data_IF_350867086630
#
_entry.id   IF_350867086630
#
_cell.length_a   1.000
_cell.length_b   1.000
_cell.length_c   1.000
_cell.angle_alpha   90.00
_cell.angle_beta   90.00
_cell.angle_gamma   90.00
#
_symmetry.space_group_name_H-M   'P 1'
#
loop_
_entity.id
_entity.type
_entity.pdbx_description
1 polymer ?
#
# COMPACT_ATOMS: atom_id res chain seq x y z
N UNK A 1 6.19 -17.94 -23.85
CA UNK A 1 5.61 -17.04 -24.85
C UNK A 1 5.16 -15.88 -24.00
N UNK A 2 4.71 -15.79 -22.82
CA UNK A 2 4.37 -14.90 -21.82
C UNK A 2 5.29 -13.86 -21.73
N UNK A 3 6.09 -14.27 -21.41
CA UNK A 3 7.89 -13.32 -21.29
C UNK A 3 8.18 -12.63 -22.38
N UNK A 4 8.05 -13.08 -23.73
CA UNK A 4 8.28 -12.18 -24.82
C UNK A 4 7.52 -11.26 -24.81
N UNK A 5 6.18 -11.41 -24.96
CA UNK A 5 4.93 -10.34 -24.71
C UNK A 5 5.09 -9.40 -23.45
N UNK A 6 5.47 -10.09 -22.58
CA UNK A 6 5.66 -8.76 -21.81
C UNK A 6 7.08 -7.68 -21.79
N UNK A 7 8.01 -8.44 -22.59
CA UNK A 7 9.44 -8.11 -22.77
C UNK A 7 9.02 -6.48 -24.06
N UNK A 8 8.17 -7.04 -24.80
CA UNK A 8 7.97 -6.47 -25.63
C UNK A 8 6.88 -5.03 -25.74
N UNK A 9 5.90 -5.52 -24.55
CA UNK A 9 5.38 -4.10 -23.75
C UNK A 9 6.06 -3.19 -23.31
N UNK A 10 7.10 -3.70 -22.26
CA UNK A 10 7.74 -2.66 -21.60
C UNK A 10 8.67 -2.01 -22.46
N UNK A 11 9.04 -2.71 -23.85
CA UNK A 11 10.09 -1.93 -25.12
C UNK A 11 9.32 -0.90 -25.60
N UNK A 12 8.31 -1.27 -26.01
CA UNK A 12 7.11 -0.35 -26.30
C UNK A 12 6.81 0.82 -25.99
N UNK A 13 6.53 0.92 -24.57
CA UNK A 13 6.33 1.50 -22.99
C UNK A 13 7.33 2.46 -23.34
N UNK A 14 8.54 2.38 -23.21
CA UNK A 14 9.91 3.22 -23.09
C UNK A 14 9.81 3.38 -24.35
N UNK A 15 10.20 3.28 -25.59
CA UNK A 15 10.01 3.80 -26.98
C UNK A 15 8.96 5.43 -26.69
N UNK A 16 7.81 4.96 -26.45
CA UNK A 16 6.71 6.16 -25.96
C UNK A 16 6.96 6.77 -24.92
N UNK A 17 8.70 7.05 -24.30
CA UNK A 17 8.62 7.87 -22.99
C UNK A 17 7.68 7.72 -22.09
N UNK A 18 7.28 6.74 -21.93
CA UNK A 18 6.05 6.06 -20.27
C UNK A 18 7.20 6.13 -19.11
N UNK A 19 6.87 6.01 -18.34
CA UNK A 19 7.37 5.52 -17.01
C UNK A 19 7.01 4.42 -16.16
N UNK A 20 7.67 3.44 -16.06
CA UNK A 20 7.85 1.95 -15.96
C UNK A 20 7.73 1.94 -14.23
N UNK A 21 6.08 1.44 -13.96
CA UNK A 21 6.52 0.99 -12.66
C UNK A 21 6.53 -0.45 -12.10
N UNK A 22 6.92 -1.08 -11.52
CA UNK A 22 6.89 -2.21 -10.83
C UNK A 22 6.07 -2.08 -9.72
N UNK A 23 4.84 -2.97 -9.58
CA UNK A 23 3.63 -2.78 -8.95
C UNK A 23 3.20 -4.01 -8.17
N UNK A 24 2.84 -4.30 -6.94
CA UNK A 24 2.55 -5.36 -6.25
C UNK A 24 2.54 -5.33 -4.87
N UNK A 25 2.17 -6.54 -4.47
CA UNK A 25 2.62 -7.48 -3.03
C UNK A 25 3.87 -8.55 -3.41
N UNK A 26 4.08 -8.86 -2.57
CA UNK A 26 5.42 -9.86 -2.69
C UNK A 26 6.37 -9.95 -1.25
N UNK A 27 6.98 -8.28 -1.33
CA UNK A 27 8.06 -7.94 -0.59
C UNK A 27 8.14 -8.36 1.02
N UNK A 28 7.14 -8.96 1.21
CA UNK A 28 6.95 -9.77 2.47
C UNK A 28 6.77 -11.06 2.74
N UNK A 29 6.77 -11.48 1.27
CA UNK A 29 6.74 -13.25 1.07
C UNK A 29 8.17 -13.26 1.00
N UNK A 30 8.38 -13.33 -0.76
CA UNK A 30 9.48 -13.86 -1.44
C UNK A 30 10.92 -13.56 -0.34
N UNK A 31 11.25 -12.52 -0.01
CA UNK A 31 12.58 -12.47 0.71
C UNK A 31 12.39 -13.07 1.84
N UNK A 32 11.67 -13.83 2.44
CA UNK A 32 11.40 -14.39 3.76
C UNK A 32 11.37 -16.06 3.14
N UNK A 33 11.16 -16.17 1.85
CA UNK A 33 11.59 -17.98 1.50
C UNK A 33 9.99 -18.09 1.64
N UNK A 34 9.40 -17.28 1.84
CA UNK A 34 7.74 -17.71 1.18
C UNK A 34 7.29 -17.52 0.06
N UNK A 35 6.68 -18.45 -0.71
CA UNK A 35 6.93 -18.73 -2.27
C UNK A 35 5.22 -18.85 -2.17
N UNK A 36 4.71 -17.81 -3.46
CA UNK A 36 3.21 -17.43 -3.85
C UNK A 36 3.10 -16.10 -3.51
N UNK A 37 2.64 -15.47 -4.27
CA UNK A 37 1.74 -14.13 -4.25
C UNK A 37 0.01 -14.28 -4.35
N UNK A 38 0.02 -15.40 -4.01
CA UNK A 38 -1.74 -15.53 -4.26
C UNK A 38 -2.63 -15.27 -3.12
N UNK A 39 -3.68 -14.85 -3.25
CA UNK A 39 -4.86 -14.31 -1.92
C UNK A 39 -5.50 -15.72 -1.46
N UNK A 40 -4.79 -16.89 -1.70
CA UNK A 40 -5.35 -18.31 -1.01
C UNK A 40 -4.44 -18.55 0.17
N UNK A 41 -5.11 -19.82 0.93
CA UNK A 41 -4.40 -20.37 2.09
C UNK A 41 -3.30 -20.79 1.56
N UNK A 42 -2.09 -21.36 2.13
CA UNK A 42 -0.96 -21.94 1.60
C UNK A 42 -1.28 -23.56 2.32
N UNK A 43 -1.09 -24.62 1.51
CA UNK A 43 -1.22 -26.28 1.71
C UNK A 43 0.16 -26.43 2.50
N UNK A 44 1.08 -25.84 2.54
CA UNK A 44 2.37 -26.61 3.20
C UNK A 44 2.17 -25.65 4.47
N UNK A 45 3.05 -25.93 5.78
CA UNK A 45 2.95 -25.61 6.57
C UNK A 45 4.23 -24.62 6.59
N UNK A 46 4.60 -23.56 7.23
CA UNK A 46 5.83 -22.97 7.20
C UNK A 46 6.55 -23.46 8.21
N UNK A 47 8.21 -23.43 7.47
CA UNK A 47 9.07 -23.61 8.45
C UNK A 47 9.49 -22.62 9.96
N UNK A 48 9.42 -23.18 11.10
CA UNK A 48 9.76 -22.52 12.06
C UNK A 48 10.83 -21.31 11.78
N UNK A 49 12.08 -21.72 11.22
CA UNK A 49 12.98 -20.54 10.81
C UNK A 49 12.28 -19.17 9.85
N UNK A 50 11.66 -19.80 9.41
CA UNK A 50 10.39 -18.99 8.25
C UNK A 50 9.25 -17.72 9.55
N UNK A 51 8.86 -18.73 10.45
CA UNK A 51 7.78 -17.90 11.20
C UNK A 51 8.15 -16.75 12.12
N UNK A 52 9.28 -16.99 12.37
CA UNK A 52 10.55 -15.91 13.32
C UNK A 52 10.31 -15.15 12.74
N UNK A 53 9.93 -14.98 11.16
CA UNK A 53 10.01 -13.00 11.20
C UNK A 53 8.80 -12.58 10.79
N UNK A 54 7.23 -13.17 10.90
CA UNK A 54 5.85 -13.10 10.74
C UNK A 54 5.94 -12.06 12.29
N UNK A 55 4.60 -11.36 12.04
CA UNK A 55 4.58 -10.41 13.35
C UNK A 55 3.68 -11.32 14.12
N UNK A 56 3.77 -11.05 15.77
CA UNK A 56 2.92 -11.64 16.45
C UNK A 56 1.67 -10.85 17.39
N UNK A 57 0.65 -11.76 16.70
CA UNK A 57 -0.66 -11.15 16.54
C UNK A 57 -1.74 -12.72 17.68
N UNK A 58 -1.95 -12.34 18.97
CA UNK A 58 -2.46 -12.85 19.98
C UNK A 58 -1.24 -13.64 20.31
N UNK A 59 -0.36 -13.48 20.14
CA UNK A 59 0.82 -14.17 21.24
C UNK A 59 1.45 -15.31 20.22
N UNK A 60 1.21 -15.84 18.87
CA UNK A 60 0.92 -16.20 18.27
C UNK A 60 1.80 -15.70 16.55
N UNK A 61 2.94 -16.49 16.35
CA UNK A 61 4.15 -16.07 14.99
C UNK A 61 3.28 -17.04 13.97
N UNK A 62 2.34 -16.81 12.87
CA UNK A 62 1.58 -17.61 11.95
C UNK A 62 0.79 -16.64 11.02
N UNK A 63 0.63 -17.75 9.44
CA UNK A 63 0.05 -16.96 8.97
C UNK A 63 -0.92 -16.50 8.95
N UNK A 64 -1.25 -15.06 8.67
CA UNK A 64 -2.64 -14.50 8.72
C UNK A 64 -3.98 -14.76 7.95
N UNK A 65 -4.80 -15.32 8.78
CA UNK A 65 -5.97 -17.07 7.61
C UNK A 65 -5.42 -17.54 7.10
N UNK A 66 -3.97 -18.12 7.41
CA UNK A 66 -3.19 -19.12 6.06
C UNK A 66 -2.73 -18.71 5.68
N UNK A 67 -2.88 -16.80 5.12
CA UNK A 67 -2.58 -16.41 3.87
C UNK A 67 -1.16 -15.90 3.64
N UNK A 68 0.08 -16.11 2.78
CA UNK A 68 0.91 -15.47 3.01
C UNK A 68 0.78 -13.53 2.63
N UNK A 69 -0.08 -13.69 1.28
CA UNK A 69 0.56 -11.53 1.11
C UNK A 69 -0.82 -10.75 2.17
N UNK A 70 -1.07 -11.49 2.88
CA UNK A 70 -1.94 -10.75 4.21
C UNK A 70 -1.52 -11.10 5.42
N UNK A 71 -0.34 -11.38 5.51
CA UNK A 71 1.00 -11.86 6.28
C UNK A 71 1.64 -10.59 6.81
N UNK A 72 1.80 -10.01 7.99
CA UNK A 72 2.47 -8.50 8.33
C UNK A 72 3.98 -9.32 8.68
N UNK A 73 4.78 -8.77 8.94
CA UNK A 73 6.41 -9.17 9.14
C UNK A 73 6.48 -8.38 10.51
N UNK A 74 7.55 -8.48 11.65
CA UNK A 74 7.85 -8.13 12.52
C UNK A 74 9.08 -6.80 11.90
N UNK A 75 8.39 -6.15 11.67
CA UNK A 75 9.07 -4.64 11.52
C UNK A 75 9.96 -3.98 12.33
N UNK A 76 9.68 -4.17 13.81
CA UNK A 76 10.72 -3.54 15.31
C UNK A 76 11.97 -4.82 15.17
N UNK A 77 11.95 -5.73 14.16
CA UNK A 77 13.12 -6.88 13.81
C UNK A 77 14.18 -6.38 12.86
N UNK A 78 15.26 -5.69 13.21
CA UNK A 78 16.31 -5.31 12.51
C UNK A 78 16.78 -6.59 11.29
N UNK A 79 16.71 -7.73 11.59
CA UNK A 79 16.86 -9.11 10.45
C UNK A 79 15.77 -8.87 9.40
N UNK A 80 14.52 -8.78 9.71
CA UNK A 80 13.38 -8.27 8.79
C UNK A 80 14.07 -7.08 8.00
N UNK A 81 14.10 -5.98 8.54
CA UNK A 81 14.32 -4.61 7.78
C UNK A 81 15.08 -4.99 6.47
N UNK A 82 16.63 -5.42 7.48
CA UNK A 82 18.02 -5.77 6.41
C UNK A 82 17.39 -6.43 5.07
N UNK A 83 16.66 -7.68 5.00
CA UNK A 83 16.15 -8.56 4.43
C UNK A 83 15.16 -7.48 3.10
N UNK A 84 14.23 -7.03 3.90
CA UNK A 84 13.73 -6.36 3.25
C UNK A 84 14.03 -5.39 2.24
N UNK A 85 15.06 -4.42 3.17
CA UNK A 85 15.73 -3.55 2.09
C UNK A 85 16.51 -4.07 0.91
N UNK A 86 17.36 -5.25 1.12
CA UNK A 86 18.28 -5.78 0.82
C UNK A 86 17.86 -6.36 -1.17
N UNK A 87 15.73 -6.80 -0.77
CA UNK A 87 15.75 -7.35 -1.77
C UNK A 87 14.77 -6.01 -2.99
N UNK A 88 14.68 -5.03 -2.21
CA UNK A 88 14.31 -3.75 -3.03
C UNK A 88 15.63 -3.43 -3.89
N UNK A 89 16.77 -3.10 -2.72
CA UNK A 89 17.93 -2.41 -3.74
C UNK A 89 18.20 -3.43 -4.61
N UNK A 90 18.45 -4.89 -4.23
CA UNK A 90 18.94 -5.69 -5.32
C UNK A 90 17.56 -5.68 -6.76
N UNK A 91 16.57 -5.81 -6.36
CA UNK A 91 15.69 -5.56 -7.35
C UNK A 91 15.43 -4.38 -8.57
N UNK A 92 15.89 -3.31 -7.81
CA UNK A 92 16.36 -2.12 -8.35
C UNK A 92 17.55 -2.07 -9.10
N UNK A 93 18.88 -2.97 -9.08
CA UNK A 93 19.66 -3.16 -9.78
C UNK A 93 19.49 -3.82 -10.65
N UNK A 94 18.57 -4.72 -10.89
CA UNK A 94 18.67 -6.07 -11.72
C UNK A 94 17.89 -5.69 -12.98
N UNK A 95 17.02 -4.42 -12.20
CA UNK A 95 15.61 -4.13 -13.57
C UNK A 95 15.84 -2.29 -13.32
N UNK A 96 16.89 -2.08 -14.20
CA UNK A 96 17.25 -0.37 -14.29
C UNK A 96 16.11 0.44 -15.37
N UNK A 97 15.58 -0.64 -16.17
CA UNK A 97 14.13 0.26 -16.61
C UNK A 97 13.29 0.39 -15.89
N UNK A 98 12.56 -0.32 -14.64
CA UNK A 98 11.65 0.48 -13.84
C UNK A 98 12.12 1.29 -13.10
N UNK A 99 11.98 2.75 -13.48
CA UNK A 99 11.83 3.82 -12.80
C UNK A 99 11.47 3.97 -11.53
N UNK A 100 10.30 3.32 -11.00
CA UNK A 100 9.69 3.43 -10.03
C UNK A 100 9.05 1.65 -9.48
N UNK A 101 9.17 1.70 -8.07
CA UNK A 101 8.80 0.50 -7.61
C UNK A 101 7.93 0.75 -6.51
N UNK A 102 6.77 -0.46 -6.30
CA UNK A 102 5.89 -0.19 -5.09
C UNK A 102 6.02 -1.12 -3.78
N UNK A 103 6.58 -0.33 -3.11
CA UNK A 103 6.72 -1.27 -1.68
C UNK A 103 5.71 -1.34 -0.84
N UNK A 104 4.87 -2.20 -0.94
CA UNK A 104 3.64 -2.15 0.14
C UNK A 104 4.07 -3.47 0.64
N UNK A 105 3.38 -3.09 1.89
CA UNK A 105 3.25 -3.95 3.00
C UNK A 105 2.15 -5.11 3.13
N UNK A 106 2.26 -6.21 3.80
CA UNK A 106 1.04 -7.29 3.49
C UNK A 106 -0.38 -6.28 3.72
N UNK A 107 -1.35 -7.12 2.32
CA UNK A 107 -2.68 -6.71 2.40
C UNK A 107 -3.75 -7.03 3.54
N UNK A 108 -3.06 -7.55 4.38
CA UNK A 108 -4.40 -7.83 6.11
C UNK A 108 -4.30 -6.77 6.63
N UNK A 109 -5.38 -6.45 7.51
CA UNK A 109 -5.82 -5.43 8.12
C UNK A 109 -5.88 -6.02 9.49
N UNK A 110 -5.60 -5.31 10.54
CA UNK A 110 -5.76 -5.58 12.33
C UNK A 110 -4.71 -6.22 12.38
N UNK A 111 -3.49 -7.37 11.56
CA UNK A 111 -2.77 -7.75 12.14
C UNK A 111 -1.03 -7.54 12.38
N UNK A 112 -0.54 -6.71 12.49
CA UNK A 112 0.52 -5.77 13.08
C UNK A 112 0.96 -6.43 14.03
N UNK A 113 2.13 -6.52 14.33
CA UNK A 113 2.89 -6.91 15.37
C UNK A 113 2.95 -6.35 16.59
N UNK A 114 2.40 -7.61 17.58
CA UNK A 114 2.06 -7.15 18.95
C UNK A 114 3.69 -7.23 19.86
N UNK A 115 4.26 -7.32 19.64
CA UNK A 115 5.69 -7.80 19.91
C UNK A 115 6.26 -6.58 21.01
N UNK A 116 7.25 -6.78 22.31
CA UNK A 116 7.44 -5.50 22.77
C UNK A 116 8.47 -4.49 21.86
N UNK A 117 9.14 -4.59 21.14
CA UNK A 117 9.71 -3.93 20.07
C UNK A 117 8.74 -2.87 19.10
N UNK A 118 7.63 -3.71 18.66
CA UNK A 118 6.87 -3.25 17.65
C UNK A 118 5.59 -2.14 18.70
N UNK A 119 5.54 -2.97 19.92
CA UNK A 119 3.97 -1.92 20.68
C UNK A 119 4.35 -0.31 20.41
N UNK A 120 5.82 0.07 20.33
CA UNK A 120 6.36 0.78 20.90
C UNK A 120 5.84 2.15 19.83
N UNK A 121 5.39 1.73 18.55
CA UNK A 121 5.52 2.33 17.58
C UNK A 121 3.70 2.21 16.62
N UNK A 122 3.83 2.99 16.03
CA UNK A 122 2.77 2.46 15.00
C UNK A 122 3.10 1.94 13.72
N UNK A 123 2.65 1.18 13.15
CA UNK A 123 2.94 0.08 12.32
C UNK A 123 3.69 1.23 11.02
N UNK A 124 2.66 2.63 10.88
CA UNK A 124 3.05 3.68 9.97
C UNK A 124 4.37 4.17 10.13
N UNK A 125 4.86 4.27 11.76
CA UNK A 125 6.31 4.85 11.81
C UNK A 125 7.41 3.60 11.53
N UNK A 126 7.30 2.33 12.29
CA UNK A 126 8.04 1.14 11.21
C UNK A 126 7.93 0.99 9.78
N UNK A 127 7.48 1.28 9.52
CA UNK A 127 7.09 1.48 7.54
C UNK A 127 8.03 2.77 7.37
N UNK A 128 7.87 3.51 7.60
CA UNK A 128 8.89 4.61 7.07
C UNK A 128 10.10 5.08 7.50
N UNK A 129 11.03 3.81 8.83
CA UNK A 129 11.75 3.24 9.10
C UNK A 129 12.49 2.57 8.19
N UNK A 130 11.79 1.89 7.63
CA UNK A 130 12.14 0.54 6.28
C UNK A 130 12.22 1.29 4.51
N UNK A 131 11.01 2.48 4.96
CA UNK A 131 11.49 3.19 3.47
C UNK A 131 12.63 3.96 3.41
N UNK A 132 13.14 4.67 4.45
CA UNK A 132 14.39 5.81 4.79
C UNK A 132 15.56 4.59 4.98
N UNK A 133 15.53 3.18 5.15
CA UNK A 133 16.28 3.00 4.97
C UNK A 133 16.56 1.85 3.51
N UNK A 134 15.52 1.61 2.81
CA UNK A 134 15.72 1.82 1.13
C UNK A 134 16.48 2.74 0.51
N UNK A 135 15.56 3.97 0.72
CA UNK A 135 16.48 5.23 -0.09
C UNK A 135 17.71 5.39 0.43
N UNK A 136 18.54 5.18 1.75
CA UNK A 136 19.64 5.03 1.83
C UNK A 136 20.29 3.76 1.40
N UNK A 137 19.68 2.73 0.96
CA UNK A 137 20.39 1.80 0.17
C UNK A 137 20.50 1.51 -1.52
N UNK A 138 19.56 2.59 -1.75
CA UNK A 138 19.56 3.12 -3.51
C UNK A 138 20.45 4.23 -3.58
N UNK A 139 20.41 4.95 -2.81
CA UNK A 139 21.64 6.33 -2.89
C UNK A 139 22.90 5.78 -3.02
N UNK A 140 23.00 4.63 -1.61
CA UNK A 140 24.73 4.09 -1.35
C UNK A 140 25.45 3.40 -2.89
N UNK A 141 24.24 3.32 -3.65
CA UNK A 141 24.44 2.38 -4.85
C UNK A 141 23.98 2.85 -6.19
N UNK A 142 23.75 4.29 -6.01
CA UNK A 142 23.58 5.32 -6.68
C UNK A 142 22.54 5.55 -7.55
N UNK A 143 21.18 4.24 -7.29
CA UNK A 143 20.04 4.17 -7.99
C UNK A 143 18.96 5.35 -7.86
N UNK A 144 18.58 5.96 -9.27
CA UNK A 144 17.83 6.84 -8.88
C UNK A 144 16.22 6.15 -8.70
N UNK A 145 16.01 4.83 -8.84
CA UNK A 145 14.53 4.50 -8.64
C UNK A 145 13.90 5.18 -7.50
N UNK A 146 12.78 5.75 -8.32
CA UNK A 146 11.61 6.14 -6.98
C UNK A 146 10.61 5.13 -6.52
N UNK A 147 10.30 5.72 -5.28
CA UNK A 147 9.55 4.45 -4.12
C UNK A 147 8.18 4.91 -3.89
N UNK A 148 6.99 4.40 -4.47
CA UNK A 148 5.79 4.49 -4.20
C UNK A 148 5.39 3.79 -2.55
N UNK A 149 4.77 4.34 -1.54
CA UNK A 149 4.93 3.68 -0.66
C UNK A 149 3.08 3.75 -0.12
N UNK A 150 2.49 3.12 0.59
CA UNK A 150 1.18 3.08 0.58
C UNK A 150 0.38 3.76 2.15
N UNK A 151 -0.34 4.36 1.74
CA UNK A 151 -1.26 4.66 3.44
C UNK A 151 -2.77 3.48 2.91
N UNK A 152 -2.90 2.79 3.56
CA UNK A 152 -3.65 1.50 2.98
C UNK A 152 -3.84 0.99 5.19
N UNK A 153 -4.98 0.90 4.64
CA UNK A 153 -5.69 -0.25 6.16
C UNK A 153 -5.32 0.25 7.53
N UNK A 154 -4.22 -0.43 8.10
CA UNK A 154 -3.60 0.38 9.39
C UNK A 154 -2.86 1.16 8.76
N UNK A 155 -1.92 1.38 7.73
CA UNK A 155 -1.04 2.60 7.54
C UNK A 155 -1.84 3.29 6.75
N UNK A 156 -3.48 4.00 6.95
CA UNK A 156 -4.41 4.62 7.03
C UNK A 156 -3.69 6.07 7.90
N UNK A 157 -3.48 5.72 8.96
CA UNK A 157 -3.13 6.56 10.38
C UNK A 157 -1.58 6.74 10.65
N UNK A 158 -1.32 8.23 10.07
CA UNK A 158 0.21 8.70 9.85
C UNK A 158 1.01 8.72 10.63
N UNK A 159 2.32 8.18 10.68
CA UNK A 159 3.27 8.12 11.17
C UNK A 159 3.33 9.29 12.50
N UNK A 160 3.66 9.04 14.13
CA UNK A 160 3.55 10.54 14.89
C UNK A 160 5.05 10.44 15.63
N UNK A 161 6.14 9.68 15.40
CA UNK A 161 7.50 9.44 15.36
C UNK A 161 8.36 9.63 13.82
N UNK A 162 8.33 8.60 13.25
CA UNK A 162 9.39 8.77 12.20
C UNK A 162 8.61 9.50 11.26
N UNK A 163 9.65 10.01 10.25
CA UNK A 163 9.73 11.34 9.20
C UNK A 163 10.30 10.52 7.76
N UNK A 164 9.79 10.65 6.61
CA UNK A 164 10.83 10.25 5.57
C UNK A 164 12.18 11.92 5.81
N UNK A 165 12.97 11.10 5.07
CA UNK A 165 14.16 11.89 5.18
C UNK A 165 14.48 12.81 3.53
N UNK A 166 13.98 11.67 2.97
CA UNK A 166 14.23 12.32 1.57
C UNK A 166 12.76 12.18 0.69
N UNK A 167 11.80 13.45 0.42
CA UNK A 167 10.50 13.07 0.18
C UNK A 167 10.44 13.05 -1.41
N UNK A 168 11.77 13.66 -2.44
CA UNK A 168 11.57 13.22 -3.58
C UNK A 168 12.22 12.48 -4.04
N UNK A 169 12.37 11.16 -3.13
CA UNK A 169 12.47 9.94 -3.64
C UNK A 169 11.29 9.38 -3.27
N UNK A 170 10.24 9.72 -3.15
CA UNK A 170 9.44 8.79 -2.81
C UNK A 170 7.96 9.43 -2.99
N UNK A 171 6.69 8.59 -3.44
CA UNK A 171 5.25 8.92 -3.97
C UNK A 171 4.82 8.11 -2.83
N UNK A 172 3.57 8.95 -2.01
CA UNK A 172 2.71 8.55 -1.26
C UNK A 172 1.66 7.79 -2.24
N UNK A 173 0.83 6.54 -1.87
CA UNK A 173 -0.28 5.80 -2.92
C UNK A 173 -1.39 5.87 -1.45
N UNK A 174 -1.96 6.86 -1.33
CA UNK A 174 -3.85 6.82 -0.38
C UNK A 174 -4.21 5.68 -1.33
N UNK A 175 -4.68 4.82 -0.56
CA UNK A 175 -5.76 4.23 -0.71
C UNK A 175 -6.83 3.56 0.15
N UNK A 176 -8.30 4.35 0.01
CA UNK A 176 -9.09 4.20 0.88
C UNK A 176 -10.14 3.03 0.42
N UNK A 177 -9.80 1.96 0.53
CA UNK A 177 -10.69 0.61 0.25
C UNK A 177 -11.99 0.53 0.85
N UNK A 178 -12.07 1.07 1.74
CA UNK A 178 -13.11 0.71 2.55
C UNK A 178 -14.26 1.97 2.74
N UNK A 179 -13.92 3.14 1.51
CA UNK A 179 -14.67 3.68 1.92
C UNK A 179 -16.28 3.87 0.69
N UNK A 180 -17.09 4.75 0.80
CA UNK A 180 -18.54 4.24 -0.04
C UNK A 180 -18.15 4.75 -1.31
N UNK A 181 -18.60 4.69 -2.62
CA UNK A 181 -19.11 5.98 -3.87
C UNK A 181 -19.80 5.70 -3.89
N UNK A 182 -21.38 6.30 -3.17
CA UNK A 182 -22.14 6.92 -3.05
C UNK A 182 -21.90 7.99 -3.54
N UNK A 183 -21.33 8.87 -2.84
CA UNK A 183 -20.45 10.23 -2.87
C UNK A 183 -19.30 10.60 -3.30
N UNK A 184 -18.91 11.08 -4.06
CA UNK A 184 -17.40 12.17 -4.22
C UNK A 184 -16.82 12.40 -2.89
N UNK A 185 -14.99 12.33 -3.60
CA UNK A 185 -14.75 13.36 -2.18
C UNK A 185 -14.94 14.12 -2.36
N UNK A 186 -15.57 15.64 -1.46
CA UNK A 186 -15.37 16.92 -1.28
C UNK A 186 -16.96 17.88 -1.40
N UNK A 187 -17.76 16.26 -1.82
CA UNK A 187 -19.37 16.46 -1.63
C UNK A 187 -19.57 17.03 -0.44
N UNK A 188 -20.67 17.98 -0.25
CA UNK A 188 -20.96 17.89 1.16
C UNK A 188 -21.91 16.68 1.58
N UNK A 189 -21.62 16.24 2.94
CA UNK A 189 -22.61 15.31 3.35
C UNK A 189 -23.59 15.59 3.80
N UNK A 190 -24.61 14.48 4.06
CA UNK A 190 -26.00 14.71 4.56
C UNK A 190 -25.89 15.62 5.33
N UNK A 191 -26.81 16.50 5.85
CA UNK A 191 -26.79 17.28 6.74
C UNK A 191 -26.99 17.04 8.19
N UNK A 192 -26.13 16.17 8.75
CA UNK A 192 -25.46 14.70 9.96
C UNK A 192 -24.03 15.36 10.26
N UNK A 193 -24.14 14.21 11.51
CA UNK A 193 -22.94 14.04 12.55
C UNK A 193 -21.82 13.34 11.05
N UNK A 194 -20.87 14.04 11.16
CA UNK A 194 -19.20 13.56 10.83
C UNK A 194 -18.90 12.55 11.20
N UNK A 195 -18.62 11.68 10.37
CA UNK A 195 -18.23 10.63 11.24
C UNK A 195 -16.70 10.53 11.93
N UNK A 196 -16.47 10.35 12.83
CA UNK A 196 -15.67 10.15 13.88
C UNK A 196 -14.63 9.21 13.37
N UNK A 197 -13.50 9.52 13.22
CA UNK A 197 -12.51 8.57 12.66
C UNK A 197 -11.40 8.53 14.10
N UNK A 198 -11.82 7.23 14.86
CA UNK A 198 -11.15 7.13 15.81
C UNK A 198 -9.24 7.07 15.65
N UNK A 199 -8.73 6.97 17.28
CA UNK A 199 -7.52 7.25 17.44
C UNK A 199 -6.64 5.99 17.13
N UNK A 200 -5.35 5.61 16.80
CA UNK A 200 -4.98 4.61 16.29
C UNK A 200 -5.11 3.39 17.70
N UNK A 201 -5.80 2.47 17.08
CA UNK A 201 -5.67 1.13 17.86
C UNK A 201 -4.92 0.21 17.62
N UNK A 202 -4.11 -0.70 17.69
CA UNK A 202 -3.62 -2.07 17.25
C UNK A 202 -4.31 -3.34 17.15
N UNK A 203 -4.42 -3.69 15.85
CA UNK A 203 -5.48 -4.70 15.96
C UNK A 203 -6.52 -4.49 16.28
N UNK A 204 -7.40 -3.05 16.57
CA UNK A 204 -8.71 -2.86 16.60
C UNK A 204 -9.07 -1.86 16.06
N UNK A 205 -8.70 -1.70 14.84
CA UNK A 205 -9.12 -0.19 13.82
C UNK A 205 -10.68 -0.58 13.45
N UNK A 206 -11.41 0.37 13.44
CA UNK A 206 -12.40 0.53 12.90
C UNK A 206 -12.73 1.65 11.82
N UNK A 207 -12.18 1.07 10.30
CA UNK A 207 -12.19 1.96 9.19
C UNK A 207 -13.33 3.12 8.83
N UNK A 208 -13.08 4.14 8.36
CA UNK A 208 -13.79 5.02 8.37
C UNK A 208 -14.53 4.61 6.72
N UNK A 209 -15.51 4.77 6.83
CA UNK A 209 -16.09 4.60 5.60
C UNK A 209 -16.92 5.81 4.63
N UNK A 210 -17.07 6.56 5.60
CA UNK A 210 -17.51 7.98 4.66
C UNK A 210 -15.75 9.00 4.12
N UNK A 211 -16.51 9.30 2.90
CA UNK A 211 -15.22 9.93 2.25
C UNK A 211 -14.64 11.27 3.04
N UNK A 212 -15.45 11.83 4.18
CA UNK A 212 -15.21 12.87 4.58
C UNK A 212 -13.81 11.91 5.86
N UNK A 213 -14.03 10.89 6.24
CA UNK A 213 -13.33 9.91 7.66
C UNK A 213 -11.90 9.82 6.80
N UNK A 214 -12.00 9.33 5.43
CA UNK A 214 -11.15 8.94 4.66
C UNK A 214 -10.09 9.83 4.42
N UNK A 215 -10.40 11.33 4.05
CA UNK A 215 -9.77 12.72 3.68
C UNK A 215 -9.44 13.04 5.24
N UNK A 216 -9.90 12.80 6.68
CA UNK A 216 -9.12 13.00 7.36
C UNK A 216 -7.82 12.55 7.97
N UNK A 217 -8.17 10.94 7.10
CA UNK A 217 -6.38 9.89 7.55
C UNK A 217 -5.53 11.05 6.44
N UNK A 218 -6.20 11.13 5.06
CA UNK A 218 -4.97 11.76 4.36
C UNK A 218 -4.61 12.98 4.76
N UNK A 219 -5.30 13.80 5.53
CA UNK A 219 -4.57 15.27 6.49
C UNK A 219 -3.30 14.50 7.23
N UNK A 220 -3.48 13.89 7.94
CA UNK A 220 -2.32 13.47 8.67
C UNK A 220 -1.52 13.20 8.20
N UNK A 221 -1.45 12.25 6.85
CA UNK A 221 -0.13 11.94 6.10
C UNK A 221 0.31 13.21 4.92
N UNK A 222 -0.68 14.17 5.22
CA UNK A 222 -0.20 15.13 4.46
C UNK A 222 0.79 15.89 5.32
N UNK A 223 0.50 16.28 6.86
CA UNK A 223 1.24 16.79 7.31
C UNK A 223 2.63 16.15 7.99
N UNK A 224 2.76 14.89 7.67
CA UNK A 224 4.22 13.82 7.86
C UNK A 224 4.52 13.72 6.09
N UNK A 225 4.28 13.79 5.74
CA UNK A 225 4.88 13.73 4.55
C UNK A 225 4.54 14.80 3.21
N UNK A 226 5.32 15.78 2.67
CA UNK A 226 5.57 16.66 1.61
C UNK A 226 5.09 16.63 0.27
N UNK A 227 5.92 15.72 0.07
CA UNK A 227 6.42 14.95 -1.47
C UNK A 227 5.00 14.72 -2.65
N UNK A 228 5.25 13.95 -3.64
CA UNK A 228 4.16 13.77 -4.25
C UNK A 228 3.54 12.97 -3.70
N UNK A 229 1.84 12.66 -4.19
CA UNK A 229 1.17 11.93 -3.52
C UNK A 229 -0.31 12.16 -5.38
N UNK A 230 -0.27 10.42 -4.87
CA UNK A 230 -1.54 9.32 -5.89
C UNK A 230 -2.33 8.72 -5.06
N UNK A 231 -3.59 9.06 -5.88
CA UNK A 231 -4.67 8.13 -4.94
C UNK A 231 -4.79 6.87 -5.64
N UNK A 232 -5.48 5.55 -5.21
CA UNK A 232 -5.25 4.64 -5.43
C UNK A 232 -6.75 4.08 -4.87
N UNK A 233 -7.82 4.10 -6.36
CA UNK A 233 -9.32 4.04 -5.82
C UNK A 233 -9.87 2.62 -6.26
N UNK A 234 -10.95 2.25 -5.97
CA UNK A 234 -11.65 0.95 -6.10
C UNK A 234 -12.60 1.33 -6.79
N UNK A 235 -13.23 2.52 -7.67
CA UNK A 235 -14.61 2.65 -8.26
C UNK A 235 -15.17 1.55 -8.74
N UNK A 236 -14.84 0.91 -10.09
CA UNK A 236 -14.40 -0.31 -10.61
C UNK A 236 -14.34 -1.35 -10.08
N UNK A 237 -14.30 -1.82 -8.32
CA UNK A 237 -14.11 -2.73 -7.95
C UNK A 237 -15.53 -3.56 -6.99
N UNK A 238 -16.14 -2.34 -6.26
CA UNK A 238 -16.91 -2.53 -5.24
C UNK A 238 -18.31 -2.41 -5.50
N UNK A 239 -18.77 -1.31 -6.41
CA UNK A 239 -20.01 -0.90 -6.69
C UNK A 239 -20.60 -1.27 -8.07
N UNK A 240 -19.95 -2.05 -8.66
CA UNK A 240 -20.31 -2.50 -9.73
C UNK A 240 -21.73 -3.46 -9.57
N UNK A 241 -21.79 -4.10 -8.49
CA UNK A 241 -22.69 -5.11 -8.34
C UNK A 241 -23.99 -4.33 -8.08
N UNK A 242 -23.77 -2.75 -7.24
CA UNK A 242 -24.87 -2.09 -6.82
C UNK A 242 -25.36 -1.10 -7.62
N UNK A 243 -24.63 -0.54 -8.93
CA UNK A 243 -24.84 0.16 -10.11
C UNK A 243 -24.60 -0.70 -11.18
N UNK A 244 -25.30 -1.59 -11.47
CA UNK A 244 -25.06 -2.35 -12.72
C UNK A 244 -25.00 -1.77 -14.51
N UNK A 245 -25.89 -0.43 -14.22
CA UNK A 245 -25.36 0.69 -14.96
C UNK A 245 -24.12 1.69 -15.13
N UNK A 246 -23.73 1.37 -14.28
CA UNK A 246 -22.34 2.29 -14.31
C UNK A 246 -22.98 3.78 -13.91
N UNK A 247 -24.00 4.52 -13.90
CA UNK A 247 -24.18 5.76 -14.05
C UNK A 247 -23.72 6.01 -13.04
N UNK A 248 -23.95 6.24 -12.00
CA UNK A 248 -23.76 6.04 -10.81
C UNK A 248 -22.41 6.85 -10.34
N UNK A 249 -21.57 5.69 -10.42
CA UNK A 249 -19.93 4.88 -9.92
C UNK A 249 -19.35 6.25 -11.25
N UNK A 250 -19.99 6.38 -12.25
CA UNK A 250 -19.53 7.28 -13.50
C UNK A 250 -19.18 8.28 -12.77
N UNK A 251 -20.67 9.07 -12.45
CA UNK A 251 -20.81 10.68 -12.05
C UNK A 251 -19.32 10.82 -10.87
N UNK A 252 -19.34 9.56 -9.34
CA UNK A 252 -18.52 9.83 -8.70
C UNK A 252 -17.35 9.96 -9.05
N UNK A 253 -16.89 8.92 -9.96
CA UNK A 253 -15.51 9.28 -10.49
C UNK A 253 -14.86 10.49 -10.97
N UNK A 254 -15.75 10.77 -11.88
CA UNK A 254 -15.92 12.13 -12.69
C UNK A 254 -15.48 13.28 -11.51
N UNK A 255 -16.19 13.04 -10.45
CA UNK A 255 -16.52 14.13 -9.24
C UNK A 255 -15.36 14.02 -8.58
N UNK A 256 -14.72 13.00 -8.12
CA UNK A 256 -13.48 12.80 -7.27
C UNK A 256 -12.66 12.82 -8.18
N UNK A 257 -12.03 12.60 -9.62
CA UNK A 257 -10.80 13.24 -10.10
C UNK A 257 -10.73 14.69 -9.90
N UNK A 258 -11.91 15.48 -10.62
CA UNK A 258 -12.25 16.74 -9.40
C UNK A 258 -11.43 17.48 -8.38
N UNK A 259 -12.08 16.61 -7.82
CA UNK A 259 -11.58 16.93 -6.10
C UNK A 259 -10.21 16.71 -5.93
N UNK A 260 -9.55 15.54 -6.42
CA UNK A 260 -8.28 15.21 -5.91
C UNK A 260 -7.37 15.91 -6.46
N UNK A 261 -7.75 16.41 -7.65
CA UNK A 261 -6.83 17.65 -8.12
C UNK A 261 -6.87 18.73 -7.42
N UNK A 262 -8.22 19.48 -7.15
CA UNK A 262 -8.49 20.20 -6.29
C UNK A 262 -7.50 19.80 -4.80
N UNK A 263 -7.23 18.77 -4.45
CA UNK A 263 -6.57 18.34 -2.85
C UNK A 263 -5.04 18.46 -3.72
N UNK A 264 -4.56 18.73 -4.45
CA UNK A 264 -3.05 18.27 -4.61
C UNK A 264 -2.68 17.03 -4.96
N UNK A 265 -3.63 16.01 -5.59
CA UNK A 265 -2.72 14.88 -5.96
C UNK A 265 -2.18 14.86 -7.40
N UNK A 266 -1.51 14.34 -7.38
CA UNK A 266 -0.74 14.64 -8.63
C UNK A 266 -0.88 13.41 -10.15
N UNK A 267 -1.82 12.40 -9.14
CA UNK A 267 -2.36 11.41 -10.28
C UNK A 267 -3.27 10.35 -9.40
N UNK A 268 -3.75 9.53 -10.24
CA UNK A 268 -4.93 8.36 -10.13
C UNK A 268 -4.70 6.98 -10.46
N UNK A 269 -5.08 6.04 -10.03
CA UNK A 269 -4.84 4.82 -10.03
C UNK A 269 -6.26 3.94 -9.90
N UNK A 270 -6.79 3.32 -10.92
CA UNK A 270 -7.95 2.56 -10.75
C UNK A 270 -7.52 1.37 -10.68
N UNK A 271 -8.19 0.42 -9.50
CA UNK A 271 -7.93 -0.88 -9.47
C UNK A 271 -9.49 -1.11 -9.90
N UNK A 272 -9.59 -2.18 -11.20
CA UNK A 272 -10.32 -2.45 -11.46
C UNK A 272 -10.72 -4.16 -11.34
N UNK A 273 -11.79 -4.54 -10.77
CA UNK A 273 -12.28 -5.89 -10.74
C UNK A 273 -12.24 -6.60 -12.77
N UNK A 274 -11.00 -7.39 -13.13
CA UNK A 274 -11.03 -8.20 -14.12
C UNK A 274 -11.86 -9.59 -14.03
N UNK A 275 -13.35 -9.28 -13.23
CA UNK A 275 -13.58 -10.68 -12.74
C UNK A 275 -15.31 -10.32 -13.49
N UNK A 276 -15.15 -9.44 -15.38
CA UNK A 276 -16.17 -9.55 -15.68
C UNK A 276 -16.16 -10.49 -16.92
N UNK A 277 -16.76 -11.73 -16.40
CA UNK A 277 -17.39 -12.78 -17.44
C UNK A 277 -18.13 -12.03 -17.78
N UNK A 278 -18.25 -11.66 -19.78
CA UNK A 278 -19.25 -11.12 -20.55
C UNK A 278 -19.24 -12.94 -21.13
#
# INVERSE_FOLDING_TARGET
EAEAIHREVKAAALRRGLVLHMVGHGWTCEPFGIAGTEWRPMAQPVPASVRRFFAQVKGRRELWGGIPLNTQLCYGRPAVRRLMVQAVVDYARSHPEEQVIHVWLADGANNHCECAACRKHRPSDLYVDVLNAIDAGLTARRLSTRIVFLAYVDLLWAPVRARIRNPARFILMFAPITRTYSRPFGAAGPAGRLERVGDYVRNGLVFPTSPEGNLRLLRGWRRAFHGEQVDFDYHLWRDWVLDPGQMQISRVLQADLAGLARLGMNGYISCQAQRVAF
#
